data_IF_525620332816
#
_entry.id   IF_525620332816
#
_cell.length_a   1.000
_cell.length_b   1.000
_cell.length_c   1.000
_cell.angle_alpha   90.00
_cell.angle_beta   90.00
_cell.angle_gamma   90.00
#
_symmetry.space_group_name_H-M   'P 1'
#
loop_
_entity.id
_entity.type
_entity.pdbx_description
1 polymer ?
#
# COMPACT_ATOMS: atom_id res chain seq x y z
N UNK A 1 -2.45 28.27 2.33
CA UNK A 1 -2.97 27.28 1.88
C UNK A 1 -2.20 26.11 2.03
N UNK A 2 -3.16 25.31 2.26
CA UNK A 2 -2.70 23.97 2.31
C UNK A 2 -0.92 23.23 2.42
N UNK A 3 -0.63 24.28 1.68
CA UNK A 3 0.98 23.66 1.82
C UNK A 3 1.14 23.63 2.42
N UNK A 4 0.86 24.31 4.23
CA UNK A 4 1.41 24.41 5.18
C UNK A 4 2.11 22.68 5.65
N UNK A 5 1.19 21.71 5.26
CA UNK A 5 1.60 20.61 5.88
C UNK A 5 2.87 20.22 5.08
N UNK A 6 3.58 19.02 5.83
CA UNK A 6 5.27 18.61 5.75
C UNK A 6 4.42 17.66 4.44
N UNK A 7 6.02 17.71 3.88
CA UNK A 7 5.61 17.24 2.39
C UNK A 7 6.48 16.04 2.35
N UNK A 8 6.15 14.88 2.76
CA UNK A 8 6.80 13.46 2.65
C UNK A 8 6.67 12.94 1.55
N UNK A 9 7.69 12.78 1.63
CA UNK A 9 7.60 11.40 -0.23
C UNK A 9 6.37 10.66 0.22
N UNK A 10 5.65 10.21 -1.47
CA UNK A 10 4.40 9.69 -2.18
C UNK A 10 5.25 8.38 -2.61
N UNK A 11 5.45 7.49 -2.56
CA UNK A 11 5.38 6.14 -3.49
C UNK A 11 3.76 5.57 -3.56
N UNK A 12 3.98 5.44 -5.31
CA UNK A 12 2.47 4.91 -5.58
C UNK A 12 2.81 3.83 -6.76
N UNK A 13 2.12 2.48 -6.31
CA UNK A 13 2.34 0.99 -6.99
C UNK A 13 1.44 0.65 -7.28
N UNK A 14 1.28 0.10 -8.50
CA UNK A 14 -0.16 -0.96 -8.59
C UNK A 14 0.23 -2.07 -9.04
N UNK A 15 -0.30 -2.92 -8.26
CA UNK A 15 -0.49 -4.41 -8.62
C UNK A 15 -1.42 -5.05 -9.34
N UNK A 16 -0.95 -5.88 -10.40
CA UNK A 16 -2.19 -6.14 -11.22
C UNK A 16 -2.13 -7.84 -10.59
N UNK A 17 -3.82 -8.27 -10.59
CA UNK A 17 -4.20 -9.21 -9.55
C UNK A 17 -4.94 -9.87 -11.27
N UNK A 18 -5.34 -11.00 -10.37
CA UNK A 18 -6.28 -12.03 -11.00
C UNK A 18 -7.63 -11.13 -11.98
N UNK A 19 -8.47 -11.29 -12.98
CA UNK A 19 -9.36 -10.95 -13.13
C UNK A 19 -10.36 -11.76 -12.67
N UNK A 20 -10.69 -12.92 -12.14
CA UNK A 20 -11.41 -13.59 -11.68
C UNK A 20 -12.27 -12.98 -10.45
N UNK A 21 -13.46 -13.45 -10.41
CA UNK A 21 -14.33 -12.45 -9.70
C UNK A 21 -13.99 -13.05 -7.77
N UNK A 22 -13.91 -12.03 -7.18
CA UNK A 22 -13.68 -11.81 -6.31
C UNK A 22 -12.66 -11.94 -5.51
N UNK A 23 -11.30 -12.16 -6.50
CA UNK A 23 -10.07 -12.47 -6.05
C UNK A 23 -9.85 -11.06 -5.19
N UNK A 24 -9.63 -9.80 -5.91
CA UNK A 24 -9.18 -8.29 -5.71
C UNK A 24 -9.49 -8.34 -3.93
N UNK A 25 -11.24 -8.67 -3.68
CA UNK A 25 -12.05 -8.56 -2.85
C UNK A 25 -11.27 -9.85 -1.62
N UNK A 26 -10.89 -10.64 -2.17
CA UNK A 26 -10.18 -12.00 -1.14
C UNK A 26 -8.81 -11.43 -0.55
N UNK A 27 -8.23 -10.59 -1.46
CA UNK A 27 -6.60 -10.16 -1.01
C UNK A 27 -7.07 -8.69 -0.47
N UNK A 28 -7.83 -8.43 -0.52
CA UNK A 28 -8.34 -7.16 0.39
C UNK A 28 -8.57 -7.40 1.80
N UNK A 29 -9.10 -8.96 2.19
CA UNK A 29 -9.76 -8.89 3.23
C UNK A 29 -8.95 -10.28 3.84
N UNK A 30 -7.78 -10.38 3.58
CA UNK A 30 -6.41 -11.39 3.80
C UNK A 30 -6.16 -10.89 5.27
N UNK A 31 -5.98 -11.45 6.21
CA UNK A 31 -5.40 -10.82 7.38
C UNK A 31 -3.73 -10.99 7.33
N UNK A 32 -3.14 -11.80 6.03
CA UNK A 32 -2.01 -11.79 5.51
C UNK A 32 -1.47 -10.19 5.47
N UNK A 33 -2.12 -9.67 4.18
CA UNK A 33 -2.22 -8.47 4.30
C UNK A 33 -2.25 -7.30 5.46
N UNK A 34 -3.66 -7.29 6.15
CA UNK A 34 -3.71 -6.56 7.30
C UNK A 34 -2.30 -6.60 8.30
N UNK A 35 -2.32 -8.10 8.56
CA UNK A 35 -0.80 -7.84 9.16
C UNK A 35 0.52 -6.86 8.41
N UNK A 36 0.43 -7.02 7.15
CA UNK A 36 1.66 -6.48 6.66
C UNK A 36 1.79 -5.08 6.59
N UNK A 37 0.44 -4.76 6.40
CA UNK A 37 0.20 -2.84 6.37
C UNK A 37 0.86 -2.68 7.64
N UNK A 38 -0.08 -3.36 8.54
CA UNK A 38 -0.08 -2.70 10.20
C UNK A 38 1.34 -2.75 10.77
N UNK A 39 1.94 -3.79 10.07
CA UNK A 39 3.85 -3.88 10.11
C UNK A 39 4.24 -2.70 9.77
N UNK A 40 3.99 -2.51 8.26
CA UNK A 40 4.69 -1.76 7.39
C UNK A 40 4.25 0.01 8.53
N UNK A 41 3.26 0.16 8.73
CA UNK A 41 2.94 1.17 9.74
C UNK A 41 3.85 1.80 11.02
N UNK A 42 4.17 0.69 11.63
CA UNK A 42 4.38 0.69 12.95
C UNK A 42 6.00 0.94 12.47
N UNK A 43 6.94 0.81 11.39
CA UNK A 43 8.14 0.71 10.96
C UNK A 43 8.04 2.65 10.98
N UNK A 44 6.80 3.54 10.15
CA UNK A 44 6.71 4.78 10.18
C UNK A 44 6.58 5.82 11.12
N UNK A 45 6.25 4.41 12.23
CA UNK A 45 6.52 5.39 13.82
C UNK A 45 5.25 6.76 13.75
N UNK A 46 4.42 6.52 13.05
CA UNK A 46 3.57 7.90 13.07
C UNK A 46 3.95 9.15 11.67
N UNK A 47 5.17 8.61 11.51
CA UNK A 47 5.96 9.70 10.65
C UNK A 47 5.46 9.61 9.09
N UNK A 48 4.16 8.88 8.93
CA UNK A 48 3.71 8.38 7.13
C UNK A 48 2.93 7.81 7.21
N UNK A 49 2.47 7.29 6.15
CA UNK A 49 0.98 6.93 6.47
C UNK A 49 0.92 5.37 4.84
N UNK A 50 -0.08 4.65 5.40
CA UNK A 50 -0.07 3.00 4.27
C UNK A 50 -1.23 3.04 4.01
N UNK A 51 -1.72 3.40 2.30
CA UNK A 51 -2.95 3.13 1.98
C UNK A 51 -2.82 2.02 0.74
N UNK A 52 -3.75 0.99 1.08
CA UNK A 52 -3.77 0.29 -0.08
C UNK A 52 -5.65 -0.32 -0.35
N UNK A 53 -5.81 0.29 -1.76
CA UNK A 53 -7.07 -0.05 -2.44
C UNK A 53 -7.21 -0.90 -3.30
N UNK A 54 -7.96 -1.19 -4.00
CA UNK A 54 -8.54 -2.21 -5.03
C UNK A 54 -8.69 -0.45 -6.03
N UNK A 55 -8.44 -0.96 -6.80
CA UNK A 55 -9.49 0.14 -8.30
C UNK A 55 -10.62 -0.63 -8.63
N UNK A 56 -11.41 0.46 -8.86
CA UNK A 56 -12.90 0.00 -9.11
C UNK A 56 -12.87 -0.50 -10.84
N UNK A 57 -12.21 -0.72 -11.41
CA UNK A 57 -12.87 -0.46 -13.00
C UNK A 57 -11.48 -1.83 -13.48
N UNK A 58 -10.36 -1.84 -12.46
CA UNK A 58 -9.54 -2.55 -13.35
C UNK A 58 -8.70 -3.49 -12.05
N UNK A 59 -8.54 -4.89 -12.85
CA UNK A 59 -7.77 -5.80 -11.77
C UNK A 59 -6.70 -5.86 -10.94
N UNK A 60 -6.55 -4.42 -10.69
CA UNK A 60 -5.44 -4.26 -9.69
C UNK A 60 -5.84 -3.47 -8.24
N UNK A 61 -4.87 -3.78 -7.93
CA UNK A 61 -4.91 -3.05 -6.03
C UNK A 61 -3.56 -1.58 -5.74
N UNK A 62 -3.97 -0.62 -5.82
CA UNK A 62 -3.11 0.53 -5.46
C UNK A 62 -2.50 0.60 -4.04
N UNK A 63 -1.25 0.52 -3.94
CA UNK A 63 -0.59 0.46 -2.99
C UNK A 63 0.07 2.02 -2.74
N UNK A 64 -0.23 2.82 -1.68
CA UNK A 64 0.47 4.13 -1.82
C UNK A 64 1.05 4.31 -0.48
N UNK A 65 1.89 4.61 0.00
CA UNK A 65 2.94 4.68 0.95
C UNK A 65 3.56 6.28 1.10
N UNK A 66 3.28 6.93 2.19
CA UNK A 66 3.76 8.46 2.52
C UNK A 66 5.18 7.76 3.73
N UNK A 67 5.90 8.45 3.41
CA UNK A 67 7.12 8.01 4.47
C UNK A 67 8.04 9.39 4.80
N UNK A 68 8.68 9.47 5.94
CA UNK A 68 9.85 10.25 6.25
C UNK A 68 10.98 10.94 4.71
N UNK A 69 11.45 9.72 4.19
CA UNK A 69 12.12 9.28 2.65
C UNK A 69 11.34 8.68 2.17
N UNK A 70 11.66 9.29 0.86
CA UNK A 70 11.31 8.02 -0.53
C UNK A 70 11.68 7.03 -0.64
N UNK A 71 13.16 6.49 0.22
CA UNK A 71 13.56 5.15 0.01
C UNK A 71 12.95 4.35 1.23
N UNK A 72 12.46 4.86 2.09
CA UNK A 72 11.42 4.32 3.51
C UNK A 72 10.10 4.15 2.57
N UNK A 73 9.74 5.07 1.86
CA UNK A 73 8.10 4.49 1.32
C UNK A 73 7.89 3.67 0.06
N UNK A 74 8.91 3.40 -0.56
CA UNK A 74 9.24 2.44 -2.01
C UNK A 74 9.88 1.01 -0.81
N UNK A 75 10.25 1.14 -0.17
CA UNK A 75 10.81 0.15 0.13
C UNK A 75 9.36 -0.62 1.63
N UNK A 76 8.83 0.03 1.63
CA UNK A 76 7.58 0.05 2.39
C UNK A 76 6.29 -0.76 1.28
N UNK A 77 6.61 0.27 0.07
CA UNK A 77 5.44 -0.26 -0.68
C UNK A 77 5.82 -1.39 -1.68
N UNK A 78 6.99 -1.52 -1.86
CA UNK A 78 7.94 -2.85 -2.34
C UNK A 78 7.29 -4.24 -1.44
N UNK A 79 7.78 -3.99 -0.11
CA UNK A 79 7.25 -5.16 0.85
C UNK A 79 5.53 -5.32 0.60
N UNK A 80 4.68 -4.53 0.45
CA UNK A 80 2.95 -4.66 0.60
C UNK A 80 2.77 -5.45 -1.00
N UNK A 81 3.48 -4.58 -1.84
CA UNK A 81 3.24 -5.76 -3.08
C UNK A 81 3.85 -6.96 -3.25
N UNK A 82 5.21 -7.38 -2.85
CA UNK A 82 5.83 -8.82 -2.68
C UNK A 82 4.41 -9.13 -1.84
N UNK A 83 4.15 -9.10 -0.66
CA UNK A 83 2.80 -9.96 0.01
C UNK A 83 1.35 -9.75 -0.78
N UNK A 84 0.86 -8.98 -1.32
CA UNK A 84 -0.28 -8.56 -2.12
C UNK A 84 0.18 -10.23 -3.61
N UNK A 85 1.34 -10.08 -3.95
CA UNK A 85 1.82 -10.83 -5.15
C UNK A 85 1.95 -12.61 -4.19
N UNK A 86 1.92 -12.92 -3.25
CA UNK A 86 2.41 -13.96 -2.80
C UNK A 86 0.62 -14.42 -2.25
N UNK A 87 -0.39 -13.95 -2.39
CA UNK A 87 -1.70 -13.74 -2.05
C UNK A 87 -2.14 -14.49 -2.88
#
# INVERSE_FOLDING_TARGET
>A
LASVCPQYPQVLLNVTVSHERGVKDAIMASDALSAAIAEEEGKLSGEGRVLVRPSGTEALIRVMVEAKTEQIALLAAENLVNVIKML
#
